data_IF_191307104889
#
_entry.id   IF_191307104889
#
_cell.length_a   1.000
_cell.length_b   1.000
_cell.length_c   1.000
_cell.angle_alpha   90.00
_cell.angle_beta   90.00
_cell.angle_gamma   90.00
#
_symmetry.space_group_name_H-M   'P 1'
#
loop_
_entity.id
_entity.type
_entity.pdbx_description
1 polymer ?
#
# COMPACT_ATOMS: atom_id res chain seq x y z
N UNK A 1 20.59 -5.78 13.38
CA UNK A 1 19.80 -6.00 12.22
C UNK A 1 19.55 -6.00 10.83
N UNK A 2 18.64 -6.67 9.98
CA UNK A 2 19.19 -6.68 8.91
C UNK A 2 18.15 -5.95 8.00
N UNK A 3 18.61 -5.30 6.89
CA UNK A 3 18.18 -4.00 6.28
C UNK A 3 17.53 -4.55 4.98
N UNK A 4 16.64 -4.80 4.67
CA UNK A 4 16.20 -5.62 3.24
C UNK A 4 16.11 -4.57 2.45
N UNK A 5 16.29 -4.13 1.19
CA UNK A 5 15.82 -3.38 0.32
C UNK A 5 16.18 -4.39 -0.89
N UNK A 6 14.96 -4.26 -1.76
CA UNK A 6 13.90 -4.61 -2.88
C UNK A 6 14.07 -3.94 -4.03
N UNK A 7 13.69 -4.57 -4.84
CA UNK A 7 12.52 -4.03 -6.28
C UNK A 7 11.42 -5.06 -6.79
N UNK A 8 10.32 -4.04 -7.34
CA UNK A 8 9.59 -4.35 -7.44
C UNK A 8 10.19 -5.40 -8.79
N UNK A 9 10.44 -6.93 -8.85
CA UNK A 9 10.03 -7.85 -10.27
C UNK A 9 8.99 -7.69 -10.83
N UNK A 10 7.89 -7.53 -10.48
CA UNK A 10 6.38 -8.02 -11.01
C UNK A 10 5.60 -7.54 -10.65
N UNK A 11 4.31 -6.90 -11.28
CA UNK A 11 3.48 -6.60 -10.73
C UNK A 11 1.95 -7.49 -11.48
N UNK A 12 1.42 -7.99 -10.19
CA UNK A 12 0.26 -8.87 -11.06
C UNK A 12 -0.67 -8.30 -10.79
N UNK A 13 -0.99 -7.88 -10.16
CA UNK A 13 -2.32 -6.89 -10.03
C UNK A 13 -2.25 -5.08 -9.09
N UNK A 14 -2.71 -4.49 -10.01
CA UNK A 14 -2.59 -2.78 -8.98
C UNK A 14 -2.08 -3.04 -7.45
N UNK A 15 -2.64 -4.02 -6.62
CA UNK A 15 -2.58 -4.30 -5.66
C UNK A 15 -1.57 -4.77 -4.61
N UNK A 16 -1.03 -6.00 -5.75
CA UNK A 16 -0.14 -7.23 -5.60
C UNK A 16 1.14 -6.72 -6.25
N UNK A 17 2.50 -7.24 -5.96
CA UNK A 17 3.21 -7.36 -6.45
C UNK A 17 4.68 -8.28 -6.39
N UNK A 18 5.36 -8.56 -6.54
CA UNK A 18 6.88 -9.20 -6.27
C UNK A 18 7.84 -8.25 -6.62
N UNK A 19 8.80 -8.64 -5.51
CA UNK A 19 9.54 -8.42 -5.45
C UNK A 19 10.79 -8.76 -5.44
N UNK A 20 12.31 -8.86 -5.51
CA UNK A 20 13.38 -9.72 -5.51
C UNK A 20 14.03 -9.96 -4.67
N UNK A 21 13.19 -9.85 -3.69
CA UNK A 21 14.18 -10.46 -2.41
C UNK A 21 12.92 -11.65 -1.15
N UNK A 22 13.73 -12.76 -0.84
CA UNK A 22 12.90 -13.63 -0.22
C UNK A 22 13.54 -14.49 1.15
N UNK A 23 13.08 -15.20 1.67
CA UNK A 23 13.75 -15.94 2.62
C UNK A 23 14.76 -16.30 2.68
N UNK A 24 15.72 -16.02 1.14
CA UNK A 24 17.04 -16.14 1.44
C UNK A 24 17.76 -14.88 1.86
N UNK A 25 17.06 -13.63 1.82
CA UNK A 25 17.50 -12.47 2.43
C UNK A 25 16.88 -11.84 3.84
N UNK A 26 16.49 -12.86 4.12
CA UNK A 26 15.52 -12.29 5.92
C UNK A 26 14.35 -12.41 5.87
N UNK A 27 13.39 -12.18 4.70
CA UNK A 27 12.37 -12.28 5.10
C UNK A 27 11.16 -13.35 5.58
N UNK A 28 10.68 -13.42 6.56
CA UNK A 28 10.15 -13.86 7.04
C UNK A 28 8.44 -13.93 7.11
N UNK A 29 8.03 -13.19 6.16
CA UNK A 29 6.51 -12.98 6.58
C UNK A 29 5.77 -11.95 7.37
N UNK A 30 6.52 -11.42 8.32
CA UNK A 30 5.81 -10.11 8.96
C UNK A 30 6.11 -8.95 8.78
N UNK A 31 7.01 -8.93 7.99
CA UNK A 31 7.52 -7.36 7.62
C UNK A 31 6.71 -6.73 6.74
N UNK A 32 6.87 -5.42 6.93
CA UNK A 32 5.62 -4.81 6.04
C UNK A 32 7.15 -4.09 5.24
N UNK A 33 6.71 -3.02 4.13
CA UNK A 33 7.11 -2.72 3.31
C UNK A 33 6.85 -0.80 2.56
N UNK A 34 7.90 -0.56 2.54
CA UNK A 34 7.34 1.20 1.79
C UNK A 34 8.21 1.12 -0.26
N UNK A 35 7.12 1.11 -0.60
CA UNK A 35 7.18 1.26 -2.13
C UNK A 35 7.15 2.40 -2.46
N UNK A 36 8.43 2.75 -3.38
CA UNK A 36 8.75 3.70 -3.61
C UNK A 36 9.51 4.19 -4.69
N UNK A 37 9.54 4.97 -5.74
CA UNK A 37 10.07 5.50 -6.92
C UNK A 37 11.46 6.32 -6.87
N UNK A 38 12.28 6.26 -7.09
CA UNK A 38 13.54 7.56 -6.67
C UNK A 38 13.12 8.45 -7.64
N UNK A 39 12.97 10.02 -7.16
CA UNK A 39 12.56 11.00 -7.85
C UNK A 39 13.97 11.27 -8.32
N UNK A 40 13.84 13.45 -8.25
CA UNK A 40 14.53 13.78 -8.42
C UNK A 40 15.90 14.59 -6.99
N UNK A 41 17.04 14.52 -7.88
CA UNK A 41 17.88 15.33 -6.21
C UNK A 41 17.23 16.44 -6.14
N UNK A 42 16.86 16.89 -4.74
CA UNK A 42 16.57 17.97 -4.10
C UNK A 42 17.37 18.77 -3.67
N UNK A 43 18.02 19.85 -3.83
CA UNK A 43 19.06 21.02 -3.20
C UNK A 43 18.58 21.51 -2.48
N UNK A 44 18.90 21.94 -1.44
CA UNK A 44 18.90 22.59 -0.37
C UNK A 44 18.99 23.90 -0.98
N UNK A 45 18.16 24.73 -0.82
CA UNK A 45 18.10 26.33 -1.64
C UNK A 45 18.64 27.25 -0.67
N UNK A 46 18.82 27.18 0.50
CA UNK A 46 19.93 28.25 1.48
C UNK A 46 21.55 27.22 1.49
N UNK A 47 21.85 26.71 1.32
CA UNK A 47 23.16 26.26 1.46
C UNK A 47 23.83 25.31 -0.04
N UNK A 48 22.58 25.17 -1.05
CA UNK A 48 23.28 24.99 -2.40
C UNK A 48 23.99 23.28 -1.64
N UNK A 49 23.79 23.02 -1.17
CA UNK A 49 24.25 21.37 -1.07
C UNK A 49 23.01 19.95 -1.34
N UNK A 50 23.39 18.98 -1.71
CA UNK A 50 22.48 18.13 -2.16
C UNK A 50 21.77 17.64 -0.91
N UNK A 51 20.10 17.12 -1.00
CA UNK A 51 20.26 16.68 0.28
C UNK A 51 19.48 15.43 0.20
N UNK A 52 19.27 14.79 -0.98
CA UNK A 52 19.15 13.22 -1.85
C UNK A 52 18.15 13.53 -2.64
N UNK A 53 18.02 12.28 -2.80
CA UNK A 53 16.92 12.08 -3.93
C UNK A 53 15.14 12.14 -3.50
N UNK A 54 14.78 12.46 -4.04
CA UNK A 54 13.21 12.38 -3.51
C UNK A 54 12.40 10.95 -3.47
N UNK A 55 12.08 10.07 -2.46
CA UNK A 55 11.37 9.37 -2.80
C UNK A 55 9.98 9.12 -3.07
N UNK A 56 9.55 8.81 -4.35
CA UNK A 56 8.25 9.08 -4.45
C UNK A 56 7.13 8.13 -4.13
N UNK A 57 6.35 7.87 -3.45
CA UNK A 57 5.54 6.79 -2.62
C UNK A 57 4.56 6.27 -3.00
N UNK A 58 4.48 5.17 -3.42
CA UNK A 58 3.69 4.22 -4.14
C UNK A 58 2.53 3.57 -3.39
N UNK A 59 3.09 3.10 -1.86
CA UNK A 59 2.49 2.54 -1.11
C UNK A 59 2.82 1.92 0.06
N UNK A 60 2.33 1.49 0.80
CA UNK A 60 2.67 0.20 1.68
C UNK A 60 2.21 -1.14 1.52
N UNK A 61 3.04 -2.11 1.60
CA UNK A 61 2.60 -3.39 1.48
C UNK A 61 3.06 -4.60 2.33
N UNK A 62 2.27 -5.44 2.51
CA UNK A 62 2.82 -6.36 4.29
C UNK A 62 3.05 -8.01 2.84
N UNK A 63 3.57 -8.68 3.42
CA UNK A 63 4.42 -9.91 3.12
C UNK A 63 2.72 -10.67 2.53
N UNK A 64 2.70 -11.44 1.56
CA UNK A 64 1.19 -12.38 0.98
C UNK A 64 1.95 -13.22 1.27
N UNK A 65 3.26 -13.60 0.71
CA UNK A 65 3.91 -15.19 0.51
C UNK A 65 5.16 -14.73 0.25
N UNK A 66 5.88 -15.69 1.23
CA UNK A 66 7.57 -15.61 0.67
C UNK A 66 8.05 -17.14 -0.15
N UNK A 67 9.26 -16.74 -1.11
CA UNK A 67 10.01 -17.57 -1.60
C UNK A 67 11.14 -17.89 -1.52
N UNK A 68 12.28 -18.42 -1.76
CA UNK A 68 13.47 -17.93 -1.61
C UNK A 68 13.95 -16.87 -2.01
N UNK A 69 13.74 -16.65 -3.12
CA UNK A 69 14.54 -15.45 -3.83
C UNK A 69 13.49 -15.00 -4.19
N UNK A 70 12.33 -14.89 -3.91
CA UNK A 70 11.10 -13.61 -4.10
C UNK A 70 10.01 -13.70 -3.31
N UNK A 71 9.66 -12.41 -2.74
CA UNK A 71 7.90 -12.77 -2.15
C UNK A 71 6.90 -11.42 -2.85
N UNK A 72 6.01 -12.15 -2.45
CA UNK A 72 4.48 -11.82 -3.12
C UNK A 72 4.31 -10.49 -1.93
N UNK A 73 4.14 -9.30 -2.58
CA UNK A 73 3.81 -8.39 -0.85
C UNK A 73 2.19 -7.79 -1.72
N UNK A 74 1.39 -7.19 -0.84
CA UNK A 74 0.09 -6.94 -0.84
C UNK A 74 -0.10 -5.76 -0.52
N UNK A 75 -0.40 -4.57 -0.60
CA UNK A 75 -1.27 -3.14 -0.34
C UNK A 75 -1.95 -3.64 1.06
N UNK A 76 -1.69 -2.77 1.76
CA UNK A 76 -2.84 -3.11 3.24
C UNK A 76 -2.69 -1.96 3.61
N UNK A 77 -3.12 -0.98 2.97
CA UNK A 77 -3.72 0.52 3.16
C UNK A 77 -4.78 0.77 2.77
N UNK A 78 -5.90 0.64 3.68
CA UNK A 78 -7.51 0.75 2.95
C UNK A 78 -7.83 2.28 2.88
N UNK A 79 -8.83 2.49 2.17
CA UNK A 79 -9.40 3.69 1.48
C UNK A 79 -10.79 3.10 1.36
N UNK A 80 -11.60 4.30 1.57
CA UNK A 80 -12.93 4.54 1.36
C UNK A 80 -13.29 4.19 0.43
N UNK A 81 -13.94 3.16 -0.19
CA UNK A 81 -14.36 2.79 -1.70
C UNK A 81 -15.86 3.65 -1.48
N UNK A 82 -16.55 3.82 -0.63
CA UNK A 82 -18.04 3.89 -0.51
C UNK A 82 -18.46 4.12 0.41
N UNK A 83 -18.90 5.52 0.54
CA UNK A 83 -19.37 6.29 1.77
C UNK A 83 -20.74 5.19 2.06
N UNK A 84 -20.99 5.46 3.65
CA UNK A 84 -21.84 4.35 4.15
C UNK A 84 -22.92 5.57 3.39
N UNK A 85 -23.64 5.35 3.02
CA UNK A 85 -24.54 6.60 2.91
C UNK A 85 -25.70 5.74 2.60
N UNK A 86 -25.84 5.71 3.02
CA UNK A 86 -26.29 5.05 2.71
C UNK A 86 -27.62 5.21 2.39
N UNK A 87 -28.36 5.31 2.74
CA UNK A 87 -28.98 5.44 2.40
C UNK A 87 -30.52 5.09 2.20
N UNK A 88 -30.97 5.30 2.37
CA UNK A 88 -31.54 5.08 2.23
C UNK A 88 -32.71 5.37 2.58
N UNK A 89 -33.35 6.03 2.24
CA UNK A 89 -34.01 6.27 2.82
C UNK A 89 -35.21 5.88 2.85
N UNK A 90 -35.38 5.44 2.75
CA UNK A 90 -35.79 4.94 3.25
C UNK A 90 -37.53 5.18 2.80
N UNK A 91 -38.79 5.03 2.96
CA UNK A 91 -39.84 5.64 2.56
C UNK A 91 -39.97 5.70 4.13
N UNK A 92 -40.83 6.64 4.24
CA UNK A 92 -41.50 7.00 5.50
C UNK A 92 -42.26 5.66 6.48
N UNK A 93 -42.39 4.82 5.54
CA UNK A 93 -43.28 3.28 6.45
C UNK A 93 -41.85 2.64 7.08
N UNK A 94 -40.95 2.53 6.11
CA UNK A 94 -40.04 1.86 6.72
C UNK A 94 -39.17 2.58 7.78
N UNK A 95 -39.14 3.89 8.01
CA UNK A 95 -39.01 4.62 9.09
C UNK A 95 -39.64 3.99 10.18
N UNK A 96 -40.88 4.41 9.97
CA UNK A 96 -42.07 4.01 11.07
C UNK A 96 -41.92 2.83 11.69
N UNK A 97 -41.33 1.82 11.08
CA UNK A 97 -41.16 0.74 11.22
C UNK A 97 -39.98 0.01 12.25
N UNK A 98 -39.08 1.54 12.12
CA UNK A 98 -37.83 1.84 13.21
C UNK A 98 -37.04 0.73 13.01
N UNK A 99 -36.75 -0.34 12.59
CA UNK A 99 -35.41 -0.63 12.02
C UNK A 99 -34.88 -0.23 11.13
N UNK A 100 -34.95 0.45 10.34
CA UNK A 100 -34.61 0.72 9.54
C UNK A 100 -33.28 0.91 9.41
N UNK A 101 -33.05 1.79 10.35
CA UNK A 101 -31.37 2.51 10.34
C UNK A 101 -30.98 1.28 10.00
N UNK A 102 -30.31 0.98 9.06
CA UNK A 102 -29.49 0.24 8.73
C UNK A 102 -28.31 0.96 9.03
N UNK A 103 -27.68 0.92 9.44
CA UNK A 103 -26.43 0.78 9.73
C UNK A 103 -25.58 0.18 8.88
N UNK A 104 -25.27 0.94 7.63
CA UNK A 104 -24.10 0.33 6.87
C UNK A 104 -22.74 1.04 7.02
N UNK A 105 -22.12 -0.25 7.43
CA UNK A 105 -20.54 0.24 7.66
C UNK A 105 -20.07 0.77 6.39
N UNK A 106 -19.26 1.97 6.34
CA UNK A 106 -18.54 2.04 5.21
C UNK A 106 -17.38 0.76 4.50
N UNK A 107 -17.95 0.89 3.07
CA UNK A 107 -16.99 -0.17 2.55
C UNK A 107 -15.59 0.38 2.34
N UNK A 108 -14.50 -0.48 2.51
CA UNK A 108 -13.31 -0.38 2.57
C UNK A 108 -13.22 -1.64 1.70
N UNK A 109 -11.80 -0.87 0.67
CA UNK A 109 -10.63 -1.84 0.06
C UNK A 109 -9.51 -1.68 -0.51
N UNK A 110 -8.74 -2.18 -0.19
CA UNK A 110 -6.96 -2.33 -0.34
C UNK A 110 -7.05 -1.32 -1.57
N UNK A 111 -5.94 0.14 -0.56
CA UNK A 111 -5.48 0.49 -1.66
C UNK A 111 -4.72 0.34 -2.91
N UNK A 112 -4.61 0.80 -3.91
CA UNK A 112 -4.22 0.32 -5.21
C UNK A 112 -2.72 1.58 -5.34
N UNK A 113 -1.38 0.91 -5.59
CA UNK A 113 -0.21 1.15 -5.69
C UNK A 113 -0.32 2.29 -6.49
N UNK A 114 0.29 3.44 -6.08
CA UNK A 114 0.24 4.53 -7.22
C UNK A 114 1.16 4.57 -7.44
N UNK A 115 1.86 4.64 -9.43
CA UNK A 115 2.88 4.63 -9.60
C UNK A 115 4.21 3.90 -9.65
N UNK A 116 3.89 2.75 -9.18
CA UNK A 116 4.29 1.27 -9.39
C UNK A 116 4.57 0.79 -10.30
N UNK A 117 6.14 0.62 -10.75
CA UNK A 117 6.72 -0.29 -11.34
C UNK A 117 7.90 -1.20 -11.52
N UNK A 118 7.99 -2.01 -12.37
CA UNK A 118 8.96 -2.55 -12.51
C UNK A 118 10.34 -1.71 -12.20
N UNK A 119 10.82 -2.29 -11.19
CA UNK A 119 12.09 -1.64 -10.68
C UNK A 119 12.30 -0.57 -9.74
N UNK A 120 10.71 -0.18 -9.09
CA UNK A 120 10.35 0.62 -7.75
C UNK A 120 10.88 -0.13 -6.92
N UNK A 121 11.43 0.48 -5.92
CA UNK A 121 12.07 0.06 -5.07
C UNK A 121 10.97 -0.26 -3.40
N UNK A 122 11.39 -1.31 -2.54
CA UNK A 122 10.93 -1.83 -2.11
C UNK A 122 11.84 -2.20 -0.47
N UNK A 123 11.36 -1.38 0.83
CA UNK A 123 12.20 -1.36 1.77
C UNK A 123 11.32 -1.36 2.94
N UNK A 124 12.12 -2.48 4.20
CA UNK A 124 11.49 -2.90 5.10
C UNK A 124 10.82 -1.38 6.26
N UNK A 125 9.55 -1.05 6.08
CA UNK A 125 9.54 -0.27 7.39
C UNK A 125 9.20 -0.80 8.66
N UNK A 126 8.91 -0.18 9.87
CA UNK A 126 9.02 -0.07 11.38
C UNK A 126 7.74 0.07 11.45
#
# INVERSE_FOLDING_TARGET
>A
MTIINGEVAKILDPKTIVINKGSDDGITGNERFLIYNVGQEIVDPITNKPLGKLEVVCGEAMVEHVMPKMTTLKSFKKELKSASRKIQHTNGYLSFLGSTEEIVDPIYDLKDFEGVKVGSKARIIK
#
